data_IF_528421267014
#
_entry.id   IF_528421267014
#
_cell.length_a   1.000
_cell.length_b   1.000
_cell.length_c   1.000
_cell.angle_alpha   90.00
_cell.angle_beta   90.00
_cell.angle_gamma   90.00
#
_symmetry.space_group_name_H-M   'P 1'
#
loop_
_entity.id
_entity.type
_entity.pdbx_description
1 polymer ?
#
# COMPACT_ATOMS: atom_id res chain seq x y z
N UNK A 1 11.93 -45.73 31.18
CA UNK A 1 10.90 -45.28 29.81
C UNK A 1 10.40 -43.72 30.23
N UNK A 2 11.21 -42.76 31.17
CA UNK A 2 10.53 -41.68 31.79
C UNK A 2 10.91 -40.53 31.18
N UNK A 3 12.14 -40.56 29.95
CA UNK A 3 12.40 -39.20 29.37
C UNK A 3 12.85 -39.10 28.09
N UNK A 4 11.64 -39.68 27.84
CA UNK A 4 11.18 -40.02 26.25
C UNK A 4 10.14 -38.81 25.59
N UNK A 5 9.43 -38.42 26.85
CA UNK A 5 8.37 -37.75 26.87
C UNK A 5 8.92 -36.25 26.81
N UNK A 6 10.23 -36.11 27.59
CA UNK A 6 10.47 -33.98 27.21
C UNK A 6 11.38 -33.76 26.42
N UNK A 7 11.71 -34.91 25.55
CA UNK A 7 12.15 -34.55 24.21
C UNK A 7 11.39 -34.41 23.03
N UNK A 8 9.97 -34.53 23.04
CA UNK A 8 9.15 -34.21 21.87
C UNK A 8 8.39 -32.52 22.53
N UNK A 9 9.04 -32.15 23.66
CA UNK A 9 8.02 -30.54 23.98
C UNK A 9 8.88 -29.67 23.82
N UNK A 10 10.22 -30.08 23.24
CA UNK A 10 11.29 -28.69 22.53
C UNK A 10 11.62 -29.09 21.35
N UNK A 11 10.80 -29.99 20.69
CA UNK A 11 10.42 -29.58 19.08
C UNK A 11 9.49 -28.73 18.39
N UNK A 12 8.65 -28.26 19.21
CA UNK A 12 7.99 -27.51 19.21
C UNK A 12 7.75 -25.84 19.05
N UNK A 13 9.24 -25.70 19.05
CA UNK A 13 9.42 -24.23 19.70
C UNK A 13 10.18 -23.40 18.14
N UNK A 14 10.35 -24.39 16.81
CA UNK A 14 10.78 -23.76 15.56
C UNK A 14 9.74 -23.26 14.97
N UNK A 15 8.32 -23.11 15.20
CA UNK A 15 6.85 -22.48 14.39
C UNK A 15 8.21 -21.44 13.65
N UNK A 16 8.54 -21.54 12.66
CA UNK A 16 8.84 -20.40 12.00
C UNK A 16 8.58 -18.77 12.16
N UNK A 17 9.13 -18.15 12.63
CA UNK A 17 8.61 -16.46 12.66
C UNK A 17 8.86 -16.43 11.09
N UNK A 18 7.79 -17.08 10.17
CA UNK A 18 8.15 -16.54 8.80
C UNK A 18 8.08 -15.14 8.88
N UNK A 19 9.71 -14.44 8.19
CA UNK A 19 9.45 -12.81 7.70
C UNK A 19 8.59 -13.02 6.59
N UNK A 20 7.06 -12.39 6.99
CA UNK A 20 6.56 -12.42 5.68
C UNK A 20 7.03 -11.53 4.50
N UNK A 21 7.78 -11.92 3.60
CA UNK A 21 8.15 -11.69 2.91
C UNK A 21 7.32 -10.17 2.41
N UNK A 22 8.26 -9.38 2.54
CA UNK A 22 7.53 -7.87 2.40
C UNK A 22 7.03 -7.70 0.93
N UNK A 23 5.95 -7.42 0.55
CA UNK A 23 5.43 -7.43 -0.66
C UNK A 23 6.26 -6.52 -1.73
N UNK A 24 7.16 -6.83 -2.72
CA UNK A 24 7.79 -5.06 -3.71
C UNK A 24 7.08 -4.74 -4.22
N UNK A 25 6.06 -3.89 -3.17
CA UNK A 25 5.10 -2.93 -3.66
C UNK A 25 5.42 -1.48 -2.52
N UNK A 26 6.36 -1.68 -1.69
CA UNK A 26 6.79 -0.55 -1.17
C UNK A 26 6.97 0.40 -2.03
N UNK A 27 6.75 1.74 -1.94
CA UNK A 27 7.43 2.96 -2.28
C UNK A 27 5.76 3.80 -2.91
N UNK A 28 6.62 4.44 -3.91
CA UNK A 28 5.66 5.67 -4.19
C UNK A 28 5.09 5.78 -5.67
N UNK A 29 3.62 5.78 -6.10
CA UNK A 29 2.61 6.14 -6.95
C UNK A 29 2.03 6.96 -7.30
N UNK A 30 1.84 7.69 -8.39
CA UNK A 30 1.24 8.46 -8.89
C UNK A 30 0.64 8.54 -9.86
N UNK A 31 -0.72 9.36 -10.23
CA UNK A 31 -1.30 9.37 -11.17
C UNK A 31 -1.81 10.34 -11.42
N UNK A 32 -1.79 11.25 -12.55
CA UNK A 32 -2.56 12.25 -13.22
C UNK A 32 -3.85 12.01 -14.04
N UNK A 33 -4.95 12.02 -13.44
CA UNK A 33 -6.19 12.00 -14.80
C UNK A 33 -6.12 13.27 -15.87
N UNK A 34 -6.88 12.46 -16.51
CA UNK A 34 -7.22 12.83 -18.03
C UNK A 34 -7.77 14.59 -17.76
N UNK A 35 -7.04 15.27 -18.77
CA UNK A 35 -7.56 16.94 -18.11
C UNK A 35 -7.16 17.09 -17.00
N UNK A 36 -6.29 17.02 -16.42
CA UNK A 36 -5.67 17.26 -14.95
C UNK A 36 -4.62 18.50 -15.82
N UNK A 37 -5.06 19.92 -15.93
CA UNK A 37 -3.96 20.66 -15.92
C UNK A 37 -4.02 21.23 -14.81
N UNK A 38 -3.07 21.15 -14.34
CA UNK A 38 -2.15 22.38 -12.63
C UNK A 38 -1.59 23.89 -13.07
N UNK A 39 -2.30 24.44 -14.18
CA UNK A 39 -1.95 25.42 -14.16
C UNK A 39 -2.07 26.61 -13.83
N UNK A 40 -2.51 26.96 -12.84
CA UNK A 40 -2.18 28.25 -12.17
C UNK A 40 -2.29 27.85 -10.35
N UNK A 41 -2.62 27.11 -9.51
CA UNK A 41 -2.72 27.00 -8.14
C UNK A 41 -2.37 25.25 -8.14
N UNK A 42 -1.17 25.69 -7.31
CA UNK A 42 -0.57 24.06 -6.07
C UNK A 42 -1.80 23.59 -5.40
N UNK A 43 -2.56 24.30 -4.89
CA UNK A 43 -3.86 24.30 -3.81
C UNK A 43 -4.99 23.40 -4.41
N UNK A 44 -4.76 23.93 -5.61
CA UNK A 44 -6.18 22.96 -6.66
C UNK A 44 -5.78 21.76 -7.21
N UNK A 45 -4.18 21.34 -7.53
CA UNK A 45 -3.72 20.70 -7.81
C UNK A 45 -4.65 19.01 -8.17
N UNK A 46 -4.88 18.45 -9.16
CA UNK A 46 -5.54 17.41 -9.40
C UNK A 46 -4.82 16.23 -9.22
N UNK A 47 -3.19 16.12 -9.05
CA UNK A 47 -2.12 14.98 -9.17
C UNK A 47 -2.73 13.92 -8.17
N UNK A 48 -2.76 13.05 -8.38
CA UNK A 48 -3.02 11.76 -7.51
C UNK A 48 -1.45 11.21 -6.80
N UNK A 49 -0.78 10.87 -5.39
CA UNK A 49 -0.04 10.02 -4.99
C UNK A 49 -0.72 8.93 -3.70
N UNK A 50 -0.05 7.88 -3.65
CA UNK A 50 0.21 7.14 -2.45
C UNK A 50 1.82 6.96 -2.60
N UNK A 51 1.79 6.79 -0.83
CA UNK A 51 3.25 5.89 -0.59
C UNK A 51 3.15 4.98 0.27
N UNK A 52 3.33 3.84 -0.02
CA UNK A 52 2.79 2.90 0.76
C UNK A 52 4.44 1.83 1.63
N UNK A 53 3.99 2.36 2.85
CA UNK A 53 5.69 2.56 3.49
C UNK A 53 5.22 0.90 4.80
N UNK A 54 6.44 0.10 5.06
CA UNK A 54 6.63 -0.65 5.97
C UNK A 54 5.53 -0.45 7.32
N UNK A 55 5.09 -1.65 7.82
CA UNK A 55 4.28 -1.89 8.48
C UNK A 55 2.45 -1.73 8.49
N UNK A 56 2.63 -1.49 6.95
CA UNK A 56 0.89 -1.20 6.95
C UNK A 56 0.62 0.10 6.60
N UNK A 57 1.15 1.19 6.59
CA UNK A 57 1.07 2.70 6.57
C UNK A 57 0.81 3.18 5.37
N UNK A 58 -0.01 4.01 4.73
CA UNK A 58 -0.39 4.66 3.36
C UNK A 58 -0.17 6.44 3.83
N UNK A 59 0.38 7.22 3.21
CA UNK A 59 0.43 8.77 2.61
C UNK A 59 -0.60 8.78 1.15
N UNK A 60 -1.28 9.23 1.40
CA UNK A 60 -2.21 9.43 0.30
C UNK A 60 -2.64 10.42 -0.04
N UNK A 61 -2.59 11.46 -1.02
CA UNK A 61 -2.87 12.44 -1.93
C UNK A 61 -3.80 12.12 -2.92
N UNK A 62 -4.77 12.43 -3.35
CA UNK A 62 -6.04 12.45 -3.83
C UNK A 62 -6.70 13.55 -4.63
N UNK A 63 -5.73 14.52 -5.02
CA UNK A 63 -5.73 15.84 -5.30
C UNK A 63 -5.86 17.18 -3.66
N UNK A 64 -5.53 18.11 -4.84
CA UNK A 64 -5.26 19.16 -3.76
C UNK A 64 -4.20 19.54 -3.19
N UNK A 65 -3.81 19.94 -2.08
CA UNK A 65 -2.25 20.19 -1.11
C UNK A 65 -2.44 19.10 0.20
N UNK A 66 -3.37 18.55 0.62
CA UNK A 66 -3.39 18.14 2.00
C UNK A 66 -2.90 16.46 1.76
N UNK A 67 -1.79 16.26 2.19
CA UNK A 67 -1.43 14.10 2.53
C UNK A 67 -2.07 13.97 3.73
N UNK A 68 -3.08 13.08 3.55
CA UNK A 68 -3.62 12.37 4.52
C UNK A 68 -2.76 10.98 4.87
N UNK A 69 -2.74 10.42 6.18
CA UNK A 69 -2.43 9.20 6.53
C UNK A 69 -3.55 8.31 7.10
N UNK A 70 -2.63 7.11 6.62
CA UNK A 70 -4.04 5.82 6.49
C UNK A 70 -3.45 4.96 7.10
N UNK A 71 -3.90 3.46 6.75
CA UNK A 71 -3.48 1.92 7.04
C UNK A 71 -3.77 1.63 5.60
N UNK A 72 -3.04 0.52 4.98
CA UNK A 72 -3.51 -0.33 4.11
C UNK A 72 -3.31 -1.93 4.29
N UNK A 73 -4.05 -2.52 3.86
CA UNK A 73 -3.85 -4.09 3.76
C UNK A 73 -3.66 -5.07 2.31
N UNK A 74 -2.69 -5.74 2.34
CA UNK A 74 -2.52 -6.71 1.35
C UNK A 74 -2.99 -7.96 1.44
N UNK A 75 -3.67 -8.48 0.31
CA UNK A 75 -4.24 -9.75 0.10
C UNK A 75 -3.99 -10.61 -1.52
N UNK A 76 -3.10 -11.47 -1.50
CA UNK A 76 -2.58 -11.56 -2.82
C UNK A 76 -2.45 -10.23 -3.90
N UNK A 77 -2.57 -10.21 -5.07
CA UNK A 77 -2.40 -8.90 -5.44
C UNK A 77 -3.36 -7.54 -5.47
N UNK A 78 -4.06 -7.66 -4.34
CA UNK A 78 -4.76 -6.67 -4.19
C UNK A 78 -4.25 -5.64 -2.89
N UNK A 79 -4.48 -4.43 -3.05
CA UNK A 79 -3.77 -3.45 -1.87
C UNK A 79 -5.41 -2.79 -1.52
N UNK A 80 -5.59 -2.73 -0.26
CA UNK A 80 -6.82 -2.04 0.16
C UNK A 80 -6.33 -0.70 1.38
N UNK A 81 -6.89 0.13 0.59
CA UNK A 81 -6.44 1.88 1.63
C UNK A 81 -7.64 1.87 2.22
N UNK A 82 -7.48 1.62 3.37
CA UNK A 82 -8.68 2.02 4.54
C UNK A 82 -9.14 3.52 4.67
N UNK A 83 -10.15 3.61 4.83
CA UNK A 83 -11.13 4.78 5.62
C UNK A 83 -10.26 5.11 6.62
N UNK A 84 -10.13 6.83 6.79
CA UNK A 84 -9.90 7.20 8.01
C UNK A 84 -10.42 8.51 8.31
N UNK A 85 -10.74 9.43 9.37
CA UNK A 85 -11.22 10.26 9.64
C UNK A 85 -10.46 11.50 8.90
N UNK A 86 -9.25 11.38 8.51
CA UNK A 86 -8.42 12.56 7.72
C UNK A 86 -8.44 12.20 6.30
N UNK A 87 -8.72 10.78 5.50
CA UNK A 87 -8.93 10.92 4.02
C UNK A 87 -10.50 10.83 3.78
N UNK A 88 -11.35 10.14 4.60
CA UNK A 88 -12.68 9.99 4.27
C UNK A 88 -12.90 8.93 3.34
N UNK A 89 -12.00 8.83 1.91
CA UNK A 89 -12.21 7.39 1.31
C UNK A 89 -11.71 6.03 1.81
N UNK A 90 -11.97 5.00 1.12
CA UNK A 90 -11.35 3.80 0.62
C UNK A 90 -11.01 3.35 -0.35
N UNK A 91 -9.64 3.41 -0.60
CA UNK A 91 -9.39 2.61 -2.17
C UNK A 91 -8.85 1.51 -2.44
N UNK A 92 -9.19 0.88 -3.49
CA UNK A 92 -8.50 -0.34 -3.68
C UNK A 92 -7.55 -0.71 -4.93
N UNK A 93 -6.63 -1.17 -4.98
CA UNK A 93 -6.24 -1.56 -5.97
C UNK A 93 -5.72 -2.71 -6.32
N UNK A 94 -5.48 -3.21 -7.19
CA UNK A 94 -4.53 -4.32 -8.04
C UNK A 94 -3.18 -3.98 -8.66
N UNK A 95 -2.16 -4.49 -8.10
CA UNK A 95 -1.14 -4.50 -8.47
C UNK A 95 -0.68 -5.43 -10.10
N UNK A 96 -0.45 -4.83 -11.00
CA UNK A 96 -0.14 -5.39 -12.26
C UNK A 96 1.38 -6.63 -12.56
N UNK A 97 1.81 -7.12 -13.31
CA UNK A 97 3.04 -7.65 -13.42
C UNK A 97 4.36 -7.10 -13.00
N UNK A 98 3.75 -5.84 -14.12
CA UNK A 98 4.61 -4.65 -14.55
C UNK A 98 5.06 -4.03 -13.40
N UNK A 99 4.52 -4.03 -12.00
CA UNK A 99 4.82 -3.13 -11.10
C UNK A 99 3.73 -1.83 -10.75
N UNK A 100 3.13 -1.56 -12.24
CA UNK A 100 2.21 -0.54 -12.23
C UNK A 100 0.76 -0.86 -11.48
N UNK A 101 -0.27 0.04 -10.38
CA UNK A 101 -1.50 -0.16 -9.32
C UNK A 101 -2.20 0.12 -10.78
N UNK A 102 -3.45 -0.42 -10.35
CA UNK A 102 -4.38 -0.56 -11.03
C UNK A 102 -5.64 -0.04 -10.27
N UNK A 103 -6.26 1.22 -9.91
CA UNK A 103 -7.21 1.77 -9.23
C UNK A 103 -9.03 0.73 -9.69
N UNK A 104 -9.23 0.48 -8.94
CA UNK A 104 -10.56 -0.44 -9.00
C UNK A 104 -11.47 0.39 -9.47
N UNK A 105 -11.90 1.48 -8.88
CA UNK A 105 -13.13 2.51 -8.92
C UNK A 105 -13.06 3.02 -10.27
N UNK A 106 -11.79 3.72 -10.88
CA UNK A 106 -11.82 4.54 -11.94
C UNK A 106 -11.23 3.77 -13.24
N UNK A 107 -10.52 2.70 -12.74
CA UNK A 107 -9.06 2.15 -13.68
C UNK A 107 -8.15 2.60 -13.91
N UNK A 108 -8.13 3.65 -13.43
CA UNK A 108 -6.76 4.55 -13.80
C UNK A 108 -5.43 3.39 -13.64
N UNK A 109 -3.69 3.62 -13.98
CA UNK A 109 -3.06 3.44 -13.51
C UNK A 109 -2.13 4.49 -12.79
N UNK A 110 -1.63 3.58 -11.66
CA UNK A 110 -0.92 4.80 -11.37
C UNK A 110 0.80 4.24 -11.67
N UNK A 111 1.80 4.57 -11.86
CA UNK A 111 3.01 3.94 -12.05
C UNK A 111 4.07 4.61 -10.87
N UNK A 112 4.57 3.57 -10.72
CA UNK A 112 5.81 3.75 -9.59
C UNK A 112 7.19 5.03 -9.98
N UNK A 113 7.19 5.89 -8.78
CA UNK A 113 7.92 7.18 -9.17
C UNK A 113 8.97 7.14 -7.95
N UNK A 114 9.94 7.54 -8.32
CA UNK A 114 11.36 7.41 -7.75
C UNK A 114 11.39 9.13 -7.48
N UNK A 115 11.65 9.20 -6.05
CA UNK A 115 11.81 10.42 -5.74
C UNK A 115 13.44 11.04 -5.27
N UNK A 116 13.87 11.12 -6.71
CA UNK A 116 15.50 11.55 -6.54
C UNK A 116 15.75 12.68 -4.98
#
# INVERSE_FOLDING_TARGET
>A
MKNLLLLALVALVFISCDKLDEPDILGSYANTPEGCTSNNDPMFGCGRFITLSAGGVADVLYGGDVISRTSYKIKGQKIKIEKSDQFGLELTFKQLDDGTLREESDKSIWYPVDFD
#
